data_IF_869998640070
#
_entry.id   IF_869998640070
#
_cell.length_a   1.000
_cell.length_b   1.000
_cell.length_c   1.000
_cell.angle_alpha   90.00
_cell.angle_beta   90.00
_cell.angle_gamma   90.00
#
_symmetry.space_group_name_H-M   'P 1'
#
loop_
_entity.id
_entity.type
_entity.pdbx_description
1 polymer ?
#
# COMPACT_ATOMS: atom_id res chain seq x y z
N UNK A 1 -11.56 10.28 -8.25
CA UNK A 1 -11.47 11.20 -9.50
C UNK A 1 -11.91 12.56 -8.88
N UNK A 2 -12.40 13.09 -8.20
CA UNK A 2 -12.85 14.21 -7.28
C UNK A 2 -11.86 15.06 -6.89
N UNK A 3 -10.84 14.97 -6.10
CA UNK A 3 -9.92 15.00 -5.97
C UNK A 3 -8.70 14.93 -6.40
N UNK A 4 -8.63 14.29 -7.37
CA UNK A 4 -7.93 14.60 -8.50
C UNK A 4 -7.75 15.75 -9.40
N UNK A 5 -9.39 15.89 -9.75
CA UNK A 5 -9.78 16.86 -10.48
C UNK A 5 -9.26 18.05 -9.90
N UNK A 6 -9.97 18.34 -8.60
CA UNK A 6 -9.30 19.55 -7.81
C UNK A 6 -7.86 20.28 -7.92
N UNK A 7 -7.10 18.98 -7.71
CA UNK A 7 -5.90 19.32 -7.29
C UNK A 7 -5.31 19.32 -8.85
N UNK A 8 -5.60 18.97 -9.79
CA UNK A 8 -5.50 19.31 -11.20
C UNK A 8 -5.27 20.82 -11.68
N UNK A 9 -6.86 21.23 -11.19
CA UNK A 9 -7.40 22.40 -11.34
C UNK A 9 -6.34 23.79 -10.07
N UNK A 10 -6.09 23.18 -9.43
CA UNK A 10 -5.11 23.94 -8.53
C UNK A 10 -3.72 24.29 -9.39
N UNK A 11 -3.18 23.13 -9.44
CA UNK A 11 -2.29 22.95 -10.40
C UNK A 11 -1.97 24.38 -11.48
N UNK A 12 -2.90 24.25 -12.46
CA UNK A 12 -3.28 25.06 -13.49
C UNK A 12 -3.40 26.42 -12.68
N UNK A 13 -4.20 26.86 -12.30
CA UNK A 13 -4.23 27.88 -11.57
C UNK A 13 -3.04 28.72 -11.36
N UNK A 14 -1.93 27.90 -10.91
CA UNK A 14 -0.78 27.96 -10.58
C UNK A 14 0.48 28.10 -11.19
N UNK A 15 -0.02 27.74 -12.87
CA UNK A 15 0.88 27.85 -13.79
C UNK A 15 1.24 26.91 -14.19
N UNK A 16 1.32 25.79 -13.31
CA UNK A 16 1.62 24.27 -14.28
C UNK A 16 1.08 23.91 -15.96
N UNK A 17 1.75 23.67 -16.52
CA UNK A 17 1.69 23.51 -17.82
C UNK A 17 1.33 22.22 -18.25
N UNK A 18 2.01 21.21 -17.69
CA UNK A 18 2.57 19.69 -18.02
C UNK A 18 2.01 19.11 -17.17
N UNK A 19 0.76 17.96 -16.96
CA UNK A 19 0.26 17.74 -15.60
C UNK A 19 -0.10 15.91 -16.62
N UNK A 20 0.04 15.15 -15.81
CA UNK A 20 0.37 13.93 -16.39
C UNK A 20 -0.37 12.84 -15.33
N UNK A 21 -1.44 12.38 -15.45
CA UNK A 21 -1.76 11.32 -14.25
C UNK A 21 -1.54 9.70 -15.28
N UNK A 22 -0.45 9.31 -13.70
CA UNK A 22 0.15 7.86 -14.01
C UNK A 22 -0.16 6.97 -13.09
N UNK A 23 -0.24 5.86 -13.49
CA UNK A 23 -0.78 4.60 -12.53
C UNK A 23 0.01 3.32 -12.82
N UNK A 24 0.21 2.31 -11.74
CA UNK A 24 0.63 1.34 -12.25
C UNK A 24 0.07 0.17 -11.26
N UNK A 25 -0.92 -0.68 -12.14
CA UNK A 25 -2.00 -1.28 -10.98
C UNK A 25 -0.72 -2.57 -11.15
N UNK A 26 -1.18 -3.53 -9.88
CA UNK A 26 -0.30 -4.94 -9.51
C UNK A 26 -0.54 -6.12 -10.40
N UNK A 27 -1.17 -5.69 -11.49
CA UNK A 27 -1.31 -6.94 -13.36
C UNK A 27 -0.42 -6.34 -13.74
N UNK A 28 0.07 -6.58 -15.37
CA UNK A 28 0.46 -6.53 -16.14
C UNK A 28 0.68 -5.16 -16.57
N UNK A 29 1.80 -4.63 -16.79
CA UNK A 29 1.69 -3.47 -17.00
C UNK A 29 1.71 -3.21 -18.51
N UNK A 30 0.69 -2.95 -18.87
CA UNK A 30 -0.29 -3.01 -20.71
C UNK A 30 -1.12 -1.83 -20.95
N UNK A 31 -1.25 -1.21 -21.86
CA UNK A 31 -2.08 -0.22 -22.36
C UNK A 31 -3.19 -0.32 -22.55
N UNK A 32 -3.70 -1.65 -22.67
CA UNK A 32 -5.01 -1.81 -22.78
C UNK A 32 -5.64 -2.19 -21.24
N UNK A 33 -4.97 -2.26 -20.30
CA UNK A 33 -5.07 -3.16 -19.17
C UNK A 33 -5.00 -1.26 -18.36
N UNK A 34 -4.61 -0.18 -18.82
CA UNK A 34 -4.32 1.26 -18.31
C UNK A 34 -5.47 1.70 -18.88
N UNK A 35 -5.41 1.44 -19.74
CA UNK A 35 -6.89 2.10 -20.39
C UNK A 35 -8.46 2.21 -19.52
N UNK A 36 -8.23 0.48 -19.64
CA UNK A 36 -9.50 0.12 -18.84
C UNK A 36 -9.48 0.54 -17.37
N UNK A 37 -8.45 0.55 -17.06
CA UNK A 37 -8.58 1.06 -15.00
C UNK A 37 -9.16 2.39 -15.22
N UNK A 38 -8.23 3.15 -16.44
CA UNK A 38 -8.66 4.75 -16.31
C UNK A 38 -10.07 5.14 -16.25
N UNK A 39 -10.30 4.02 -17.12
CA UNK A 39 -12.34 4.58 -17.42
C UNK A 39 -13.26 3.61 -16.41
N UNK A 40 -12.58 2.65 -15.62
CA UNK A 40 -13.56 1.89 -14.56
C UNK A 40 -13.41 2.95 -13.27
N UNK A 41 -12.49 3.68 -13.23
CA UNK A 41 -11.60 4.25 -12.00
C UNK A 41 -12.58 5.73 -12.28
N UNK A 42 -12.67 6.36 -13.16
CA UNK A 42 -13.34 7.50 -13.39
C UNK A 42 -12.09 8.78 -13.75
N UNK A 43 -10.80 7.90 -13.75
CA UNK A 43 -9.59 8.73 -14.19
C UNK A 43 -9.52 9.34 -15.52
N UNK A 44 -9.92 8.64 -16.34
CA UNK A 44 -10.32 9.00 -18.05
C UNK A 44 -11.41 10.55 -18.47
N UNK A 45 -12.15 10.38 -17.38
CA UNK A 45 -13.44 11.12 -17.29
C UNK A 45 -12.68 12.59 -16.47
N UNK A 46 -11.72 12.33 -15.64
CA UNK A 46 -10.87 13.59 -14.66
C UNK A 46 -10.16 14.16 -15.63
N UNK A 47 -9.60 13.49 -17.04
CA UNK A 47 -8.12 14.17 -17.42
C UNK A 47 -8.72 14.39 -18.51
N UNK A 48 -9.91 14.48 -18.95
CA UNK A 48 -10.98 14.85 -20.32
C UNK A 48 -11.42 16.49 -19.72
N UNK A 49 -12.09 16.38 -18.59
CA UNK A 49 -12.68 18.03 -17.70
C UNK A 49 -11.66 18.60 -17.71
N UNK A 50 -10.07 17.79 -16.98
CA UNK A 50 -9.32 18.83 -16.62
C UNK A 50 -8.10 19.43 -18.16
N UNK A 51 -7.92 18.27 -18.73
CA UNK A 51 -6.95 18.31 -19.90
C UNK A 51 -5.90 17.88 -19.74
N UNK A 52 -5.43 17.04 -18.69
CA UNK A 52 -4.60 16.52 -18.10
C UNK A 52 -4.24 15.57 -19.04
N UNK A 53 -3.08 14.94 -19.49
CA UNK A 53 -2.45 13.71 -19.96
C UNK A 53 -2.68 12.64 -19.31
N UNK A 54 -3.10 11.48 -19.63
CA UNK A 54 -3.42 10.29 -19.07
C UNK A 54 -2.05 9.27 -19.42
N UNK A 55 -1.14 8.57 -18.78
CA UNK A 55 -0.14 7.96 -19.16
C UNK A 55 -0.39 6.96 -19.88
N UNK A 56 -0.40 6.28 -21.09
CA UNK A 56 -0.88 4.82 -21.53
C UNK A 56 0.30 3.83 -21.48
N UNK A 57 1.60 5.02 -21.76
CA UNK A 57 3.09 4.24 -21.82
C UNK A 57 3.83 3.32 -21.28
N UNK A 58 4.24 2.46 -21.36
CA UNK A 58 4.53 1.11 -20.70
C UNK A 58 5.76 0.78 -20.15
N UNK A 59 6.74 2.19 -20.84
CA UNK A 59 8.27 2.12 -20.41
C UNK A 59 8.05 2.57 -18.62
N UNK A 60 9.85 1.51 -18.40
CA UNK A 60 9.90 2.21 -17.26
C UNK A 60 11.60 2.09 -16.93
N UNK A 61 12.20 3.05 -16.37
CA UNK A 61 13.61 3.17 -16.22
C UNK A 61 14.22 3.01 -14.92
N UNK A 62 15.39 3.17 -14.88
CA UNK A 62 15.70 2.27 -13.09
C UNK A 62 16.46 4.14 -12.85
N UNK A 63 15.79 4.18 -11.53
CA UNK A 63 16.26 5.84 -10.95
C UNK A 63 17.29 4.77 -9.37
N UNK A 64 18.36 5.86 -9.25
CA UNK A 64 19.20 5.54 -8.17
C UNK A 64 18.97 5.81 -6.67
N UNK A 65 19.21 5.84 -5.57
CA UNK A 65 19.03 6.32 -4.62
C UNK A 65 20.24 5.60 -3.27
N UNK A 66 20.17 6.39 -2.21
CA UNK A 66 21.08 5.90 -1.08
C UNK A 66 20.22 5.06 0.32
N UNK A 67 18.93 4.44 -0.57
CA UNK A 67 18.68 3.14 -0.09
C UNK A 67 19.57 2.13 1.09
N UNK A 68 18.77 1.61 2.27
CA UNK A 68 19.69 0.80 3.56
C UNK A 68 20.11 -0.22 2.61
N UNK A 69 18.23 -0.72 2.52
CA UNK A 69 18.15 -2.04 1.40
C UNK A 69 17.77 -2.52 0.14
N UNK A 70 17.68 -1.16 -0.48
CA UNK A 70 17.64 -1.03 -1.91
C UNK A 70 18.25 0.10 -2.48
N UNK A 71 19.02 0.01 -3.42
CA UNK A 71 19.71 1.25 -3.60
C UNK A 71 19.17 2.06 -5.23
N UNK A 72 18.35 0.67 -5.88
CA UNK A 72 17.97 1.02 -7.14
C UNK A 72 16.66 0.17 -7.21
N UNK A 73 15.77 1.28 -7.84
CA UNK A 73 14.46 0.85 -8.60
C UNK A 73 14.16 1.40 -9.71
N UNK A 74 13.34 -0.09 -10.73
CA UNK A 74 12.95 0.61 -12.01
C UNK A 74 11.15 1.09 -11.46
N UNK A 75 11.19 2.37 -11.88
CA UNK A 75 10.23 3.56 -11.78
C UNK A 75 9.31 3.25 -13.27
N UNK A 76 8.17 3.24 -13.27
CA UNK A 76 7.34 3.87 -14.49
C UNK A 76 8.23 5.13 -15.18
N UNK A 77 8.11 5.40 -16.30
CA UNK A 77 8.73 6.93 -17.25
C UNK A 77 8.53 7.85 -16.88
N UNK A 78 6.86 7.93 -16.37
CA UNK A 78 6.39 9.70 -16.04
C UNK A 78 7.22 9.99 -14.58
N UNK A 79 7.19 8.64 -13.59
CA UNK A 79 7.70 9.20 -12.28
C UNK A 79 8.85 9.15 -12.81
N UNK A 80 10.15 8.98 -13.40
CA UNK A 80 11.27 9.41 -13.85
C UNK A 80 11.52 10.28 -14.34
N UNK A 81 11.01 11.34 -15.21
CA UNK A 81 10.50 12.53 -15.39
C UNK A 81 10.11 13.37 -14.81
N UNK A 82 9.62 13.38 -13.76
CA UNK A 82 8.66 14.02 -13.24
C UNK A 82 9.74 14.90 -12.33
N UNK A 83 9.29 16.14 -12.54
CA UNK A 83 9.95 17.35 -11.55
C UNK A 83 9.43 17.42 -9.91
N UNK A 84 7.86 17.53 -10.37
CA UNK A 84 7.53 17.03 -9.23
C UNK A 84 6.17 15.60 -9.10
N UNK A 85 5.95 15.37 -8.25
CA UNK A 85 4.95 13.94 -7.90
C UNK A 85 4.19 14.41 -6.71
N UNK A 86 2.82 14.62 -7.36
CA UNK A 86 1.57 14.74 -6.72
C UNK A 86 1.00 13.60 -6.30
N UNK A 87 1.19 12.70 -4.74
CA UNK A 87 0.84 11.88 -4.28
C UNK A 87 -0.79 11.77 -3.85
N UNK A 88 -1.31 11.17 -5.30
CA UNK A 88 -2.81 11.57 -4.08
C UNK A 88 -3.19 9.30 -3.83
N UNK A 89 -3.51 9.66 -2.64
CA UNK A 89 -3.41 8.50 -1.92
C UNK A 89 -4.93 8.22 -0.96
N UNK A 90 -5.72 6.92 -1.13
CA UNK A 90 -7.05 6.75 -0.10
C UNK A 90 -6.11 6.31 1.12
N UNK A 91 -7.10 6.74 2.28
CA UNK A 91 -6.19 6.16 3.95
C UNK A 91 -6.92 4.60 3.93
N UNK A 92 -6.02 3.97 4.25
CA UNK A 92 -7.13 2.96 4.30
C UNK A 92 -5.56 1.65 5.57
N UNK A 93 -6.26 0.98 6.28
CA UNK A 93 -5.62 -0.27 6.60
C UNK A 93 -4.91 -1.35 5.77
N UNK A 94 -4.00 -1.83 6.01
CA UNK A 94 -3.32 -3.09 4.87
C UNK A 94 -2.78 -4.14 5.80
N UNK A 95 -3.33 -5.45 5.04
CA UNK A 95 -2.57 -6.76 5.33
C UNK A 95 -1.14 -6.38 5.51
N UNK A 96 -0.31 -6.49 4.96
CA UNK A 96 1.14 -6.52 4.76
C UNK A 96 1.65 -5.05 5.66
N UNK A 97 1.11 -4.06 5.70
CA UNK A 97 2.13 -3.04 6.02
C UNK A 97 1.17 -2.17 7.21
N UNK A 98 0.03 -2.22 7.65
CA UNK A 98 -0.97 -2.24 8.60
C UNK A 98 -1.51 -0.60 8.15
N UNK A 99 -0.50 0.25 7.80
CA UNK A 99 -1.38 1.47 6.63
C UNK A 99 -0.84 1.24 5.29
N UNK A 100 -2.21 1.98 4.73
CA UNK A 100 -1.09 2.32 3.35
C UNK A 100 -1.70 4.12 3.42
N UNK A 101 -0.71 4.87 3.72
CA UNK A 101 -0.96 5.94 3.27
C UNK A 101 0.21 7.11 2.07
N UNK A 102 0.85 7.72 2.61
CA UNK A 102 1.42 8.54 1.75
C UNK A 102 2.51 7.82 0.81
N UNK A 103 3.29 6.91 1.88
CA UNK A 103 4.53 6.02 1.53
C UNK A 103 4.16 4.84 0.90
N UNK A 104 3.17 4.42 1.42
CA UNK A 104 3.18 3.05 0.84
C UNK A 104 2.57 3.27 -0.16
N UNK A 105 1.48 4.61 -0.77
CA UNK A 105 0.98 4.63 -2.20
C UNK A 105 2.06 4.53 -3.29
N UNK A 106 2.97 5.16 -2.48
CA UNK A 106 4.38 5.64 -3.77
C UNK A 106 4.89 4.07 -4.68
N UNK A 107 4.24 3.23 -3.86
CA UNK A 107 4.59 1.63 -4.19
C UNK A 107 4.15 1.71 -5.67
N UNK A 108 3.07 2.50 -6.34
CA UNK A 108 2.29 2.89 -7.14
C UNK A 108 3.64 2.87 -8.05
N UNK A 109 4.42 3.65 -7.68
CA UNK A 109 5.67 3.65 -9.35
C UNK A 109 6.01 2.75 -9.84
N UNK A 110 5.88 1.81 -9.49
CA UNK A 110 7.01 0.02 -9.46
C UNK A 110 6.08 -0.35 -10.37
N UNK A 111 6.49 -0.87 -11.59
CA UNK A 111 5.88 -1.44 -12.78
C UNK A 111 5.12 -2.37 -12.77
N UNK A 112 3.63 -2.98 -12.87
CA UNK A 112 2.88 -3.66 -12.55
C UNK A 112 3.63 -5.10 -12.20
N UNK A 113 3.94 -5.91 -12.57
CA UNK A 113 4.63 -7.37 -11.92
C UNK A 113 5.81 -7.46 -11.26
N UNK A 114 6.32 -6.39 -11.57
CA UNK A 114 7.46 -6.15 -10.23
C UNK A 114 7.11 -6.21 -9.22
N UNK A 115 5.85 -5.89 -8.63
CA UNK A 115 5.50 -5.41 -7.21
C UNK A 115 5.35 -7.24 -6.55
N UNK A 116 4.76 -8.19 -7.58
CA UNK A 116 5.22 -9.05 -6.66
C UNK A 116 6.66 -9.69 -6.69
N UNK A 117 7.43 -9.27 -7.48
CA UNK A 117 8.62 -9.68 -7.21
C UNK A 117 9.69 -9.03 -5.84
N UNK A 118 9.09 -7.93 -5.87
CA UNK A 118 9.56 -7.23 -4.89
C UNK A 118 8.97 -7.77 -3.22
N UNK A 119 7.75 -8.58 -3.37
CA UNK A 119 6.93 -8.84 -2.25
C UNK A 119 7.57 -10.54 -2.03
N UNK A 120 8.62 -10.57 -2.97
CA UNK A 120 9.68 -11.88 -2.94
C UNK A 120 10.57 -12.08 -2.44
N UNK A 121 11.42 -10.55 -2.81
CA UNK A 121 12.49 -10.19 -2.42
C UNK A 121 12.53 -9.62 -1.07
N UNK A 122 11.79 -9.12 -0.47
CA UNK A 122 11.42 -8.76 0.84
C UNK A 122 10.30 -9.45 1.46
N UNK A 123 10.39 -10.75 2.21
CA UNK A 123 9.04 -11.58 2.25
C UNK A 123 8.59 -11.10 3.99
N UNK A 124 9.48 -10.44 4.20
CA UNK A 124 9.36 -9.98 5.77
C UNK A 124 8.76 -9.02 5.92
N UNK A 125 8.30 -8.28 6.31
CA UNK A 125 7.00 -7.23 6.99
C UNK A 125 7.72 -6.19 6.87
N UNK A 126 9.23 -6.17 7.93
CA UNK A 126 10.30 -5.40 8.37
C UNK A 126 11.20 -5.16 7.09
N UNK A 127 11.17 -5.64 6.50
CA UNK A 127 12.46 -5.66 5.10
C UNK A 127 11.37 -4.69 4.08
N UNK A 128 10.42 -5.51 3.86
CA UNK A 128 9.28 -4.90 2.91
C UNK A 128 9.45 -3.36 3.51
N UNK A 129 9.10 -2.78 4.24
CA UNK A 129 8.93 -1.12 5.24
C UNK A 129 10.02 -0.88 4.54
N UNK A 130 11.27 -1.58 4.92
CA UNK A 130 12.71 -0.66 4.76
C UNK A 130 12.33 -0.29 3.11
N UNK A 131 11.83 -1.22 2.32
CA UNK A 131 12.35 -0.96 1.30
C UNK A 131 10.91 0.38 0.84
N UNK A 132 10.35 0.22 0.87
CA UNK A 132 9.39 1.53 0.74
C UNK A 132 10.00 2.63 1.23
N UNK A 133 10.22 2.74 2.42
CA UNK A 133 10.94 3.61 2.45
C UNK A 133 12.23 4.48 1.92
N UNK A 134 12.82 3.39 1.20
CA UNK A 134 14.01 3.51 0.60
C UNK A 134 13.81 3.67 -0.96
N UNK A 135 12.67 3.35 -1.40
CA UNK A 135 11.71 3.51 -2.87
C UNK A 135 11.23 5.37 -2.98
N UNK A 136 10.56 5.44 -1.54
CA UNK A 136 10.44 7.01 -1.30
C UNK A 136 11.33 7.88 -1.37
N UNK A 137 12.39 7.93 -0.48
CA UNK A 137 13.65 8.75 -0.74
C UNK A 137 14.60 8.95 -2.15
N UNK A 138 14.34 7.88 -2.85
CA UNK A 138 14.74 7.49 -4.08
C UNK A 138 13.75 8.36 -5.40
N UNK A 139 12.88 8.88 -5.07
CA UNK A 139 12.17 9.35 -5.50
C UNK A 139 12.18 10.90 -6.24
N UNK A 140 11.40 11.74 -6.59
CA UNK A 140 12.05 13.21 -7.00
C UNK A 140 11.24 13.70 -6.10
N UNK A 141 10.94 15.21 -5.49
CA UNK A 141 10.16 15.49 -4.96
C UNK A 141 8.27 15.48 -5.05
N UNK A 142 7.82 15.01 -4.20
CA UNK A 142 6.72 14.25 -3.66
C UNK A 142 5.87 15.14 -2.70
N UNK A 143 4.76 15.94 -3.19
CA UNK A 143 3.48 16.21 -1.89
C UNK A 143 2.66 15.19 -1.92
N UNK A 144 1.94 14.81 -1.05
CA UNK A 144 1.01 13.81 -0.37
C UNK A 144 -0.27 14.37 -0.13
N UNK A 145 -1.55 13.82 -1.15
CA UNK A 145 -2.72 14.19 -0.40
C UNK A 145 -3.22 12.98 -0.21
N UNK A 146 -3.85 12.99 1.06
CA UNK A 146 -4.67 11.49 1.59
C UNK A 146 -6.23 12.04 1.70
N UNK A 147 -6.87 11.53 0.54
CA UNK A 147 -8.37 11.27 0.57
C UNK A 147 -8.50 10.01 1.63
N UNK A 148 -9.06 10.86 2.65
CA UNK A 148 -9.38 9.65 4.25
C UNK A 148 -11.44 10.63 3.72
N UNK A 149 -11.95 11.01 2.87
CA UNK A 149 -13.34 11.46 3.21
C UNK A 149 -14.24 9.80 3.18
N UNK A 150 -13.84 8.98 2.18
CA UNK A 150 -14.01 7.87 2.53
C UNK A 150 -12.83 6.99 2.49
N UNK A 151 -12.81 6.38 3.70
CA UNK A 151 -11.60 5.31 4.11
C UNK A 151 -11.93 4.01 4.12
N UNK A 152 -10.83 3.28 4.57
CA UNK A 152 -11.50 1.99 4.81
C UNK A 152 -10.46 1.14 5.68
N UNK A 153 -10.98 0.38 6.33
CA UNK A 153 -10.48 -0.04 8.04
C UNK A 153 -10.59 -1.75 7.41
N UNK A 154 -10.07 -2.34 8.44
CA UNK A 154 -9.97 -3.73 8.53
C UNK A 154 -8.83 -4.54 7.67
N UNK A 155 -9.35 -5.68 6.63
CA UNK A 155 -8.43 -6.66 6.16
C UNK A 155 -8.36 -5.39 4.64
N UNK A 156 -7.91 -4.24 4.43
CA UNK A 156 -7.26 -3.81 3.45
C UNK A 156 -5.98 -4.19 2.68
N UNK A 157 -5.81 -4.00 1.56
CA UNK A 157 -6.27 -2.82 0.71
C UNK A 157 -7.47 -2.80 0.11
N UNK A 158 -7.89 -3.74 -0.12
CA UNK A 158 -9.26 -4.49 -1.10
C UNK A 158 -10.40 -5.03 -0.56
N UNK A 159 -10.14 -5.88 0.76
CA UNK A 159 -10.76 -6.60 1.31
C UNK A 159 -11.73 -6.05 2.72
N UNK A 160 -11.47 -4.59 2.82
CA UNK A 160 -11.73 -4.24 4.24
C UNK A 160 -13.30 -3.49 3.93
N UNK A 161 -13.42 -2.86 4.95
CA UNK A 161 -14.75 -1.92 5.19
C UNK A 161 -14.76 -0.62 4.39
N UNK A 162 -15.85 -0.05 4.09
CA UNK A 162 -15.93 1.67 3.93
C UNK A 162 -15.98 2.13 5.89
N UNK A 163 -15.10 3.29 5.64
CA UNK A 163 -15.19 3.97 6.90
C UNK A 163 -15.51 5.79 6.87
N UNK A 164 -16.08 6.13 6.66
CA UNK A 164 -16.52 7.58 6.76
C UNK A 164 -15.70 8.30 7.48
N UNK A 165 -15.26 9.24 7.52
CA UNK A 165 -14.04 9.86 7.90
C UNK A 165 -14.02 11.52 7.83
N UNK A 166 -14.73 11.95 6.20
CA UNK A 166 -14.95 13.15 6.04
C UNK A 166 -13.50 14.17 5.81
N UNK A 167 -12.18 13.64 6.22
CA UNK A 167 -11.20 14.91 5.62
C UNK A 167 -10.40 14.85 4.95
N UNK A 168 -9.28 15.38 4.09
CA UNK A 168 -8.46 15.71 3.11
C UNK A 168 -7.03 15.64 3.84
N UNK A 169 -5.72 15.40 3.94
CA UNK A 169 -5.24 15.94 4.42
C UNK A 169 -3.65 16.03 3.25
N UNK A 170 -3.14 16.80 3.83
CA UNK A 170 -1.98 17.50 2.67
C UNK A 170 -0.60 17.73 3.06
N UNK A 171 0.42 16.94 2.92
CA UNK A 171 1.59 17.74 3.39
C UNK A 171 3.27 17.66 2.11
N UNK A 172 4.46 18.29 2.20
CA UNK A 172 5.11 17.85 1.45
C UNK A 172 5.59 16.76 2.19
N UNK A 173 6.43 17.03 3.14
CA UNK A 173 6.54 15.78 4.28
C UNK A 173 5.52 14.42 4.18
N UNK A 174 5.63 13.76 3.42
CA UNK A 174 5.07 12.27 3.57
C UNK A 174 5.45 11.07 4.94
N UNK A 175 6.19 11.87 5.51
CA UNK A 175 6.46 10.32 6.55
C UNK A 175 5.35 11.13 7.84
N UNK A 176 6.02 12.59 8.05
CA UNK A 176 4.53 12.78 8.87
C UNK A 176 3.11 12.89 9.03
N UNK A 177 2.87 12.98 7.66
CA UNK A 177 1.83 12.71 7.11
C UNK A 177 1.44 11.42 7.18
N UNK A 178 1.97 10.12 7.10
CA UNK A 178 1.90 9.10 8.25
C UNK A 178 1.80 9.05 9.53
N UNK A 179 2.81 9.72 10.25
CA UNK A 179 2.36 9.63 11.39
C UNK A 179 0.81 10.00 12.03
N UNK A 180 0.42 11.29 11.39
CA UNK A 180 -1.09 12.04 11.64
C UNK A 180 -1.63 11.32 10.53
N UNK A 181 -1.52 10.55 9.89
CA UNK A 181 -2.45 9.54 9.34
C UNK A 181 -2.65 8.15 10.24
N UNK A 182 -1.53 7.75 11.27
CA UNK A 182 -1.75 6.72 12.43
C UNK A 182 -2.65 7.39 13.33
N UNK A 183 -2.81 8.80 13.63
CA UNK A 183 -3.19 9.29 14.93
C UNK A 183 -4.94 9.09 14.14
N UNK A 184 -5.16 9.70 13.06
CA UNK A 184 -6.64 9.13 12.19
C UNK A 184 -7.27 8.11 12.53
N UNK A 185 -6.76 6.88 12.19
CA UNK A 185 -6.67 5.74 12.44
C UNK A 185 -6.84 4.89 13.79
N UNK A 186 -6.49 5.85 14.50
CA UNK A 186 -6.30 5.41 16.14
C UNK A 186 -5.45 4.44 16.53
N UNK A 187 -3.98 4.25 15.63
CA UNK A 187 -3.42 2.82 15.62
C UNK A 187 -2.22 3.53 16.16
N UNK A 188 -1.48 2.66 17.52
CA UNK A 188 -0.27 3.05 17.73
C UNK A 188 0.84 3.32 17.03
N UNK A 189 1.59 4.58 16.29
CA UNK A 189 2.27 4.54 15.67
C UNK A 189 3.56 4.17 15.40
N UNK A 190 4.05 3.08 16.51
CA UNK A 190 4.93 1.59 17.35
C UNK A 190 4.53 0.64 16.15
N UNK A 191 3.28 0.16 16.29
CA UNK A 191 2.71 -0.74 15.56
C UNK A 191 2.75 -0.95 14.06
N UNK A 192 2.88 0.07 13.52
CA UNK A 192 3.10 0.90 12.09
C UNK A 192 4.46 0.51 11.68
N UNK A 193 4.77 -0.37 10.88
CA UNK A 193 6.23 -0.44 10.65
C UNK A 193 6.83 0.50 9.85
N UNK A 194 6.03 1.03 8.72
CA UNK A 194 6.85 2.32 7.83
C UNK A 194 6.95 3.70 8.90
N UNK A 195 5.70 3.68 10.10
CA UNK A 195 5.78 4.90 10.68
C UNK A 195 6.96 5.00 11.31
N UNK A 196 6.52 4.23 12.41
CA UNK A 196 8.40 3.31 13.17
C UNK A 196 9.89 3.50 12.66
N UNK A 197 10.22 2.95 11.66
CA UNK A 197 11.17 2.59 10.92
C UNK A 197 11.60 4.22 10.22
N UNK A 198 10.75 5.16 9.80
CA UNK A 198 11.35 6.45 9.66
C UNK A 198 11.44 7.60 10.78
N UNK A 199 11.01 6.88 11.83
CA UNK A 199 11.32 8.03 12.85
C UNK A 199 12.84 6.99 13.37
N UNK A 200 13.02 5.89 13.37
CA UNK A 200 14.14 5.34 13.58
C UNK A 200 14.94 5.93 12.64
N UNK A 201 14.98 6.21 11.63
CA UNK A 201 15.58 6.46 10.33
C UNK A 201 15.82 8.11 10.78
N UNK A 202 15.02 9.21 11.42
CA UNK A 202 15.13 10.27 11.63
C UNK A 202 14.50 11.47 10.24
N UNK A 203 13.66 10.39 9.79
CA UNK A 203 12.81 11.04 8.33
C UNK A 203 11.77 11.60 9.01
N UNK A 204 11.13 11.20 10.09
CA UNK A 204 9.77 11.75 10.44
C UNK A 204 10.24 12.14 12.31
N UNK A 205 9.27 13.10 12.51
CA UNK A 205 9.02 13.66 13.80
C UNK A 205 8.81 12.37 15.12
N UNK A 206 9.44 12.21 16.09
CA UNK A 206 9.28 11.21 16.74
C UNK A 206 7.42 10.80 17.75
N UNK A 207 6.98 12.23 17.39
CA UNK A 207 6.11 11.94 18.32
C UNK A 207 4.86 13.29 16.89
N UNK A 208 3.02 12.89 17.09
CA UNK A 208 2.62 14.21 16.54
C UNK A 208 2.51 15.34 17.37
N UNK A 209 3.14 15.02 18.18
CA UNK A 209 3.24 17.11 19.17
C UNK A 209 4.43 17.66 18.65
N UNK A 210 5.42 17.24 17.80
CA UNK A 210 6.39 17.53 16.98
C UNK A 210 5.43 18.00 15.69
N UNK A 211 4.46 18.30 15.12
CA UNK A 211 4.31 18.17 13.60
C UNK A 211 3.01 19.11 14.09
N UNK A 212 3.85 20.20 12.76
CA UNK A 212 3.15 21.35 13.12
C UNK A 212 1.54 21.20 12.07
N UNK A 213 0.23 21.15 12.93
CA UNK A 213 -1.26 20.73 12.28
C UNK A 213 -1.41 22.30 11.92
N UNK A 214 -1.74 22.68 10.65
CA UNK A 214 -2.58 23.39 10.13
C UNK A 214 -3.84 22.81 9.86
N UNK A 215 -5.32 23.70 10.39
CA UNK A 215 -6.73 23.36 10.15
C UNK A 215 -7.27 22.64 11.44
N UNK A 216 -7.91 21.96 10.81
CA UNK A 216 -8.54 21.12 12.51
C UNK A 216 -8.13 19.89 12.52
N UNK A 217 -7.80 20.52 13.92
CA UNK A 217 -7.04 19.51 14.80
C UNK A 217 -8.52 18.49 15.80
N UNK A 218 -8.80 18.97 15.53
CA UNK A 218 -10.30 17.49 16.74
C UNK A 218 -10.63 16.95 15.63
N UNK A 219 -10.78 17.36 14.52
CA UNK A 219 -11.32 16.21 13.37
C UNK A 219 -10.06 15.39 13.40
N UNK A 220 -8.80 15.22 13.59
CA UNK A 220 -8.25 13.77 13.43
C UNK A 220 -9.16 12.40 14.51
N UNK A 221 -9.49 13.10 15.27
CA UNK A 221 -10.41 11.80 16.32
C UNK A 221 -11.64 11.50 15.77
N UNK A 222 -12.33 12.24 15.04
CA UNK A 222 -13.81 12.38 15.07
C UNK A 222 -14.10 10.92 14.53
N UNK A 223 -13.39 10.12 14.03
CA UNK A 223 -13.90 8.83 13.19
C UNK A 223 -14.42 7.82 14.40
N UNK A 224 -13.37 8.07 15.28
CA UNK A 224 -12.99 7.15 16.22
C UNK A 224 -12.11 5.96 15.70
N UNK A 225 -11.59 4.92 16.44
CA UNK A 225 -10.31 3.85 16.11
C UNK A 225 -10.70 2.93 14.82
N UNK A 226 -10.55 2.47 13.98
CA UNK A 226 -10.22 1.65 12.63
C UNK A 226 -10.08 0.28 13.28
N UNK A 227 -11.15 -0.45 12.58
CA UNK A 227 -10.86 -2.25 12.45
C UNK A 227 -9.30 -2.43 12.25
N UNK A 228 -8.43 -2.68 12.76
CA UNK A 228 -7.25 -3.03 12.33
C UNK A 228 -7.07 -4.45 11.72
N UNK A 229 -6.25 -4.68 10.26
CA UNK A 229 -6.47 -6.18 9.57
C UNK A 229 -6.17 -6.82 10.30
N UNK A 230 -6.85 -7.93 10.18
CA UNK A 230 -6.55 -9.49 10.76
C UNK A 230 -5.41 -10.52 10.71
N UNK A 231 -4.81 -9.44 9.75
CA UNK A 231 -3.00 -10.10 8.86
C UNK A 231 -1.98 -9.51 10.18
N UNK A 232 -2.62 -8.83 11.35
CA UNK A 232 -1.46 -8.41 12.80
C UNK A 232 -0.73 -9.63 12.57
N UNK A 233 0.25 -9.79 12.73
CA UNK A 233 1.29 -10.77 13.02
C UNK A 233 1.61 -10.98 14.44
N UNK A 234 1.53 -11.21 15.54
CA UNK A 234 1.91 -11.35 16.83
C UNK A 234 3.17 -11.69 16.57
N UNK A 235 4.78 -11.29 16.60
CA UNK A 235 5.50 -11.74 17.35
C UNK A 235 5.67 -12.61 18.58
N UNK A 236 6.01 -12.98 19.30
CA UNK A 236 6.07 -13.90 20.17
C UNK A 236 7.84 -14.08 20.40
N UNK A 237 8.49 -13.72 19.58
CA UNK A 237 9.78 -14.52 19.67
C UNK A 237 10.97 -13.15 20.29
N UNK A 238 10.25 -11.64 20.16
CA UNK A 238 11.38 -10.95 20.65
C UNK A 238 10.69 -10.79 22.74
N UNK A 239 10.38 -12.06 23.20
CA UNK A 239 10.10 -12.61 24.62
C UNK A 239 11.02 -13.40 24.69
N UNK A 240 11.93 -13.93 23.88
CA UNK A 240 12.98 -14.92 23.62
C UNK A 240 14.38 -14.70 23.53
N UNK A 241 15.06 -15.14 24.32
CA UNK A 241 16.85 -15.11 23.95
C UNK A 241 16.87 -15.10 22.96
N UNK A 242 17.76 -14.28 22.23
CA UNK A 242 18.58 -14.26 20.52
C UNK A 242 18.70 -15.29 20.21
N UNK A 243 19.33 -16.54 20.74
CA UNK A 243 19.71 -17.38 19.62
C UNK A 243 18.35 -18.72 19.76
N UNK A 244 17.41 -18.21 20.97
CA UNK A 244 16.18 -19.24 20.69
C UNK A 244 14.80 -18.56 19.71
N UNK A 245 15.01 -17.14 19.30
CA UNK A 245 14.15 -16.90 18.35
C UNK A 245 13.96 -17.40 17.24
N UNK A 246 14.74 -18.08 16.57
CA UNK A 246 14.70 -18.52 14.94
C UNK A 246 13.93 -20.21 15.40
N UNK A 247 14.07 -20.68 16.25
CA UNK A 247 12.95 -21.76 16.82
C UNK A 247 12.25 -21.27 17.19
N UNK A 248 11.56 -20.36 17.71
CA UNK A 248 10.57 -20.11 18.27
C UNK A 248 9.47 -19.22 17.04
N UNK A 249 10.24 -18.38 16.25
CA UNK A 249 9.99 -18.15 14.71
C UNK A 249 9.61 -19.36 13.67
N UNK A 250 10.49 -20.36 13.59
CA UNK A 250 9.81 -21.59 13.34
C UNK A 250 8.38 -22.37 13.34
N UNK A 251 8.40 -22.78 14.89
CA UNK A 251 7.39 -23.26 15.92
C UNK A 251 6.29 -22.32 15.51
N UNK A 252 6.33 -20.68 15.75
CA UNK A 252 4.91 -20.12 15.88
C UNK A 252 4.57 -20.06 14.43
N UNK A 253 5.35 -19.72 13.27
CA UNK A 253 4.83 -19.92 11.88
C UNK A 253 3.28 -20.57 11.05
N UNK A 254 3.00 -21.40 11.94
CA UNK A 254 1.59 -21.92 11.98
C UNK A 254 0.68 -21.02 12.49
N UNK A 255 0.65 -20.53 13.74
CA UNK A 255 -0.32 -19.66 14.15
C UNK A 255 -0.07 -18.62 13.54
N UNK A 256 0.59 -18.29 12.76
CA UNK A 256 0.35 -16.48 11.68
C UNK A 256 -0.77 -16.55 10.85
N UNK A 257 -0.85 -15.31 10.59
CA UNK A 257 -2.14 -15.53 9.55
C UNK A 257 -1.75 -15.79 8.47
N UNK A 258 -3.10 -16.47 7.39
CA UNK A 258 -2.76 -17.23 6.24
C UNK A 258 -3.76 -16.72 5.13
N UNK A 259 -3.75 -16.83 4.17
CA UNK A 259 -4.86 -16.44 3.51
C UNK A 259 -5.11 -17.76 2.95
N UNK A 260 -6.57 -17.90 2.98
CA UNK A 260 -7.77 -18.98 2.90
C UNK A 260 -8.50 -18.51 1.50
N UNK A 261 -8.56 -20.07 0.99
CA UNK A 261 -9.78 -19.58 -0.37
C UNK A 261 -11.33 -20.06 -0.21
N UNK A 262 -11.94 -19.16 0.24
CA UNK A 262 -13.64 -20.01 0.28
C UNK A 262 -14.12 -19.96 -0.95
N UNK A 263 -14.10 -21.20 -1.33
CA UNK A 263 -14.18 -22.44 -2.44
C UNK A 263 -15.53 -21.98 -2.83
N UNK A 264 -16.21 -21.61 -2.12
CA UNK A 264 -18.14 -21.30 -2.67
C UNK A 264 -17.78 -20.16 -3.47
N UNK A 265 -17.24 -19.36 -2.92
CA UNK A 265 -16.92 -18.27 -3.62
C UNK A 265 -15.90 -18.00 -4.90
N UNK A 266 -15.55 -18.64 -4.73
CA UNK A 266 -13.90 -19.06 -5.89
C UNK A 266 -14.61 -19.44 -6.98
N UNK A 267 -13.85 -18.10 -8.28
CA UNK A 267 -14.95 -18.52 -9.65
C UNK A 267 -13.51 -18.98 -10.84
N UNK A 268 -12.71 -19.51 -10.09
CA UNK A 268 -11.42 -20.36 -10.40
C UNK A 268 -11.00 -19.15 -11.69
N UNK A 269 -10.98 -18.06 -11.70
CA UNK A 269 -10.27 -17.27 -12.42
C UNK A 269 -8.74 -16.75 -12.49
N UNK A 270 -8.00 -17.66 -11.93
CA UNK A 270 -6.64 -17.63 -11.99
C UNK A 270 -5.55 -16.27 -11.46
N UNK A 271 -6.04 -15.31 -11.16
CA UNK A 271 -5.73 -14.04 -10.93
C UNK A 271 -4.62 -14.26 -9.70
N UNK A 272 -5.02 -14.68 -8.95
CA UNK A 272 -4.67 -15.01 -7.27
C UNK A 272 -2.70 -15.93 -7.61
N UNK A 273 -3.42 -16.83 -8.84
CA UNK A 273 -2.25 -17.73 -9.08
C UNK A 273 -0.95 -16.70 -10.23
N UNK A 274 -1.44 -16.09 -10.97
CA UNK A 274 -0.82 -15.46 -11.30
C UNK A 274 -0.17 -14.13 -10.96
N UNK A 275 -0.45 -13.65 -9.61
CA UNK A 275 -0.13 -12.80 -8.20
C UNK A 275 0.49 -13.50 -7.70
N UNK A 276 0.97 -14.81 -7.49
CA UNK A 276 1.03 -15.25 -6.66
C UNK A 276 3.06 -15.28 -6.96
N UNK A 277 3.96 -14.34 -6.41
CA UNK A 277 5.26 -14.17 -6.70
C UNK A 277 5.83 -15.64 -5.88
N UNK A 278 5.53 -16.48 -5.11
CA UNK A 278 5.94 -17.91 -4.44
C UNK A 278 5.74 -18.99 -5.59
N UNK A 279 4.57 -18.74 -6.62
CA UNK A 279 4.03 -19.47 -7.29
C UNK A 279 3.60 -20.68 -6.54
N UNK A 280 2.75 -20.34 -5.64
CA UNK A 280 1.93 -21.92 -4.88
C UNK A 280 0.73 -21.89 -4.75
N UNK A 281 0.23 -21.50 -5.92
CA UNK A 281 -1.32 -21.24 -6.08
C UNK A 281 -1.62 -22.45 -7.28
N UNK A 282 -2.44 -23.23 -7.52
CA UNK A 282 -2.74 -23.60 -8.36
C UNK A 282 -4.22 -23.54 -8.78
N UNK A 283 -4.61 -23.83 -9.74
CA UNK A 283 -6.12 -24.02 -10.29
C UNK A 283 -6.67 -25.24 -10.26
N UNK A 284 -7.45 -26.08 -9.46
CA UNK A 284 -7.82 -27.37 -9.96
C UNK A 284 -8.94 -27.58 -9.57
N UNK A 285 -9.69 -27.80 -10.86
CA UNK A 285 -11.41 -28.19 -10.57
C UNK A 285 -11.87 -26.81 -10.58
N UNK A 286 -11.50 -25.71 -11.01
CA UNK A 286 -11.66 -24.81 -11.44
C UNK A 286 -12.03 -23.72 -9.88
N UNK A 287 -11.05 -24.28 -8.97
CA UNK A 287 -10.70 -23.54 -7.64
C UNK A 287 -9.50 -23.48 -7.63
N UNK A 288 -9.18 -22.78 -7.10
CA UNK A 288 -7.63 -22.13 -6.31
C UNK A 288 -7.38 -23.21 -5.21
N UNK A 289 -6.18 -23.23 -5.16
CA UNK A 289 -5.93 -23.91 -3.85
C UNK A 289 -4.10 -23.76 -3.53
N UNK A 290 -3.58 -23.34 -2.40
CA UNK A 290 -2.67 -22.79 -1.60
C UNK A 290 -1.94 -23.92 -1.40
N UNK A 291 -0.73 -24.18 -1.71
CA UNK A 291 0.28 -24.94 -1.33
C UNK A 291 1.15 -24.04 -0.13
N UNK A 292 0.63 -24.52 1.12
CA UNK A 292 1.48 -23.91 2.13
C UNK A 292 2.69 -23.68 2.90
N UNK A 293 3.43 -24.57 2.61
CA UNK A 293 4.81 -24.69 3.08
C UNK A 293 5.95 -23.85 2.01
N UNK A 294 5.47 -23.31 1.08
CA UNK A 294 6.12 -22.41 0.61
C UNK A 294 5.41 -20.80 0.52
N UNK A 295 4.20 -20.93 1.06
CA UNK A 295 3.76 -19.63 0.55
C UNK A 295 4.18 -18.51 1.99
N UNK A 296 4.69 -17.72 1.26
CA UNK A 296 5.47 -16.46 1.87
C UNK A 296 4.78 -15.57 2.87
N UNK A 297 3.29 -15.59 2.20
CA UNK A 297 2.25 -14.94 3.00
C UNK A 297 2.10 -13.11 3.14
N UNK A 298 2.53 -12.67 1.70
CA UNK A 298 2.27 -11.45 1.21
C UNK A 298 1.42 -11.12 1.30
N UNK A 299 -0.36 -11.84 1.23
CA UNK A 299 -1.41 -11.57 1.12
C UNK A 299 -1.78 -11.17 -0.55
N UNK A 300 -1.22 -11.40 -1.51
CA UNK A 300 -0.75 -10.59 -3.16
C UNK A 300 -2.10 -11.03 -3.55
N UNK A 301 -2.41 -12.61 -3.43
CA UNK A 301 -3.70 -13.33 -4.07
C UNK A 301 -4.78 -13.02 -3.21
N UNK A 302 -5.08 -11.99 -1.83
CA UNK A 302 -6.07 -11.49 -1.14
C UNK A 302 -6.38 -10.12 -2.34
N UNK A 303 -5.35 -9.57 -3.01
CA UNK A 303 -5.46 -7.96 -3.13
C UNK A 303 -6.03 -7.92 -4.11
N UNK A 304 -5.62 -9.34 -5.20
CA UNK A 304 -5.75 -9.35 -6.53
C UNK A 304 -7.09 -10.06 -6.58
N UNK A 305 -7.78 -10.77 -5.92
CA UNK A 305 -9.44 -11.51 -6.14
C UNK A 305 -10.45 -10.57 -6.07
N UNK A 306 -10.76 -11.01 -7.54
CA UNK A 306 -11.93 -10.01 -7.97
C UNK A 306 -13.71 -10.30 -7.10
N UNK A 307 -13.59 -11.43 -6.99
CA UNK A 307 -14.75 -12.20 -5.92
C UNK A 307 -14.20 -11.88 -4.25
N UNK A 308 -12.96 -11.20 -3.88
CA UNK A 308 -12.99 -11.65 -2.59
C UNK A 308 -12.87 -12.98 -1.94
N UNK A 309 -13.06 -13.61 -2.56
CA UNK A 309 -12.78 -14.85 -1.68
C UNK A 309 -11.64 -15.36 -1.57
N UNK A 310 -10.17 -14.49 -1.17
CA UNK A 310 -8.99 -14.93 -0.58
C UNK A 310 -9.41 -14.42 0.82
N UNK A 311 -9.86 -15.54 1.91
CA UNK A 311 -9.93 -14.93 3.20
C UNK A 311 -8.75 -15.11 3.91
N UNK A 312 -8.29 -14.04 5.14
CA UNK A 312 -7.77 -14.40 6.04
C UNK A 312 -7.60 -15.07 7.00
N UNK A 313 -7.14 -15.90 7.53
CA UNK A 313 -7.19 -17.09 8.43
C UNK A 313 -6.33 -17.08 9.66
N UNK A 314 -6.89 -16.51 10.79
CA UNK A 314 -6.49 -16.85 11.91
C UNK A 314 -6.91 -18.10 12.92
N UNK A 315 -5.73 -18.17 13.97
CA UNK A 315 -5.97 -19.34 15.09
C UNK A 315 -7.55 -18.90 15.89
N UNK A 316 -8.41 -19.18 15.84
CA UNK A 316 -9.51 -18.16 16.93
C UNK A 316 -9.62 -18.42 18.12
N UNK A 317 -8.39 -18.44 18.95
CA UNK A 317 -7.45 -18.45 20.32
C UNK A 317 -6.76 -17.12 19.81
N UNK A 318 -6.71 -16.02 18.99
CA UNK A 318 -6.09 -14.65 19.15
C UNK A 318 -7.58 -13.85 18.42
N UNK A 319 -8.83 -14.11 18.35
CA UNK A 319 -9.63 -13.59 17.93
C UNK A 319 -10.32 -12.75 19.08
N UNK A 320 -10.13 -12.30 20.71
CA UNK A 320 -10.10 -12.02 21.62
C UNK A 320 -9.63 -10.78 21.47
#
# INVERSE_FOLDING_TARGET
PALVEAVIRQLQQLGAQDITIAESSGGPYAEPLLKSLYETCGMAEAARRTGAKLNLGTGSREIGGNGQVTRRFTVIDPIADADLILNLCKLKTHCMTVLSGAVKNLFGCIPGLMKPELHMRYPEKEDFCRMLLDLSAALPPVISFVDAVEAMEGDGPTGGRKKHVGLTLCSADRYALDLVNAAVLGIDPASIPTVRQSIERGLCPASLAQVQLLGDRDALTQAGPFLPPRSKQTDFSSQFPAPLRPAVKKVTRWLQPRPSIRRKDCIGCGKCAESCPAHTIRILERKAVIAYPNCIRCFCCHEMCPKQAVDIRRLGIFDL
#
